data_IF_371896065769
#
_entry.id   IF_371896065769
#
_cell.length_a   1.000
_cell.length_b   1.000
_cell.length_c   1.000
_cell.angle_alpha   90.00
_cell.angle_beta   90.00
_cell.angle_gamma   90.00
#
_symmetry.space_group_name_H-M   'P 1'
#
loop_
_entity.id
_entity.type
_entity.pdbx_description
1 polymer ?
#
# COMPACT_ATOMS: atom_id res chain seq x y z
N UNK A 1 27.10 17.90 -42.17
CA UNK A 1 26.84 16.51 -41.97
C UNK A 1 26.12 16.43 -40.90
N UNK A 2 24.83 15.87 -40.86
CA UNK A 2 24.17 15.38 -39.54
C UNK A 2 24.66 14.21 -39.30
N UNK A 3 25.35 14.28 -38.30
CA UNK A 3 26.09 12.51 -37.45
C UNK A 3 24.37 11.84 -37.06
N UNK A 4 24.07 11.20 -37.84
CA UNK A 4 22.72 9.67 -38.07
C UNK A 4 23.12 9.63 -36.11
N UNK A 5 22.73 9.92 -35.04
CA UNK A 5 22.66 9.24 -33.99
C UNK A 5 21.90 8.02 -34.58
N UNK A 6 22.28 6.66 -34.26
CA UNK A 6 21.89 5.38 -34.37
C UNK A 6 20.92 5.23 -33.21
N UNK A 7 19.71 5.04 -33.06
CA UNK A 7 18.81 4.98 -31.78
C UNK A 7 19.48 3.33 -31.15
N UNK A 8 19.69 3.61 -29.55
CA UNK A 8 20.03 2.94 -28.42
C UNK A 8 19.41 1.68 -29.12
N UNK A 9 20.01 0.35 -28.74
CA UNK A 9 19.12 -0.81 -28.64
C UNK A 9 18.08 -0.87 -28.12
N UNK A 10 16.86 -1.55 -28.55
CA UNK A 10 15.60 -1.61 -27.69
C UNK A 10 15.95 -2.94 -26.32
N UNK A 11 15.56 -1.89 -25.44
CA UNK A 11 15.90 -2.29 -23.90
C UNK A 11 14.41 -3.20 -23.69
N UNK A 12 14.61 -4.52 -23.38
CA UNK A 12 13.67 -5.17 -23.07
C UNK A 12 12.72 -5.00 -21.44
N UNK A 13 13.63 -4.59 -20.85
CA UNK A 13 13.57 -4.29 -19.09
C UNK A 13 12.89 -3.16 -19.17
N UNK A 14 13.10 -2.17 -19.96
CA UNK A 14 12.55 -0.60 -20.27
C UNK A 14 11.68 -0.26 -21.58
N UNK A 15 11.25 -0.98 -22.34
CA UNK A 15 10.87 -0.53 -23.38
C UNK A 15 10.20 0.49 -23.84
N UNK A 16 9.89 1.15 -22.98
CA UNK A 16 9.71 3.09 -23.29
C UNK A 16 10.19 3.83 -22.42
N UNK A 17 11.62 3.55 -21.77
CA UNK A 17 12.39 4.52 -21.73
C UNK A 17 11.76 5.25 -20.61
N UNK A 18 11.34 4.70 -19.76
CA UNK A 18 10.78 5.07 -18.46
C UNK A 18 11.74 5.79 -17.92
N UNK A 19 13.12 4.68 -17.71
CA UNK A 19 14.05 5.61 -17.08
C UNK A 19 14.51 6.62 -16.99
N UNK A 20 14.38 7.49 -18.41
CA UNK A 20 14.95 8.36 -19.01
C UNK A 20 13.94 9.50 -18.07
N UNK A 21 12.33 9.28 -17.41
CA UNK A 21 11.65 10.26 -17.02
C UNK A 21 11.76 10.51 -15.79
N UNK A 22 13.45 9.84 -14.95
CA UNK A 22 13.58 9.84 -13.69
C UNK A 22 14.73 10.32 -13.03
N UNK A 23 14.94 11.12 -12.35
CA UNK A 23 15.70 12.04 -11.59
C UNK A 23 16.78 10.92 -11.42
N UNK A 24 18.41 11.29 -10.97
CA UNK A 24 19.21 10.65 -10.47
C UNK A 24 18.84 9.99 -9.14
N UNK A 25 18.47 10.68 -8.02
CA UNK A 25 18.30 10.61 -7.24
C UNK A 25 16.54 9.47 -6.68
N UNK A 26 15.53 9.86 -7.34
CA UNK A 26 14.56 8.45 -8.25
C UNK A 26 15.04 7.35 -8.05
N UNK A 27 16.20 7.18 -8.83
CA UNK A 27 16.68 5.32 -9.31
C UNK A 27 17.60 5.50 -8.23
N UNK A 28 18.52 6.30 -7.37
CA UNK A 28 18.73 5.78 -6.14
C UNK A 28 17.74 5.34 -5.18
N UNK A 29 16.96 5.47 -4.72
CA UNK A 29 15.84 5.91 -3.86
C UNK A 29 15.17 3.98 -4.72
N UNK A 30 14.92 4.19 -5.80
CA UNK A 30 14.43 2.74 -6.20
C UNK A 30 15.43 1.95 -5.94
N UNK A 31 16.70 1.83 -6.28
CA UNK A 31 17.71 1.01 -6.18
C UNK A 31 18.01 0.29 -4.98
N UNK A 32 17.90 1.21 -4.09
CA UNK A 32 18.07 1.09 -2.54
C UNK A 32 16.65 -0.14 -1.98
N UNK A 33 15.51 0.39 -2.38
CA UNK A 33 14.33 -0.21 -2.09
C UNK A 33 14.44 -1.62 -2.75
N UNK A 34 14.66 -1.79 -3.78
CA UNK A 34 14.49 -2.89 -4.61
C UNK A 34 15.58 -3.90 -3.96
N UNK A 35 17.40 -3.55 -3.86
CA UNK A 35 18.13 -4.18 -3.04
C UNK A 35 18.25 -4.66 -1.53
N UNK A 36 17.48 -3.95 -1.13
CA UNK A 36 16.75 -4.14 0.72
C UNK A 36 15.71 -5.43 0.38
N UNK A 37 14.80 -4.99 -0.38
CA UNK A 37 13.57 -5.92 -0.89
C UNK A 37 14.19 -7.42 -1.37
N UNK A 38 15.56 -7.26 -1.93
CA UNK A 38 16.19 -8.88 -2.67
C UNK A 38 16.74 -9.24 -1.75
N UNK A 39 17.26 -8.95 -0.40
CA UNK A 39 17.71 -9.21 0.30
C UNK A 39 16.82 -10.11 1.81
N UNK A 40 16.03 -9.26 2.01
CA UNK A 40 15.21 -9.19 3.23
C UNK A 40 13.97 -10.38 3.31
N UNK A 41 13.77 -9.92 1.74
CA UNK A 41 11.96 -10.33 1.11
C UNK A 41 12.22 -11.69 0.50
N UNK A 42 12.86 -11.49 -0.35
CA UNK A 42 12.51 -12.57 -1.75
C UNK A 42 12.83 -13.63 -1.04
N UNK A 43 13.68 -14.38 -0.30
CA UNK A 43 14.55 -15.61 -0.21
C UNK A 43 13.54 -15.94 0.95
N UNK A 44 12.53 -15.58 1.68
CA UNK A 44 12.12 -16.26 2.28
C UNK A 44 10.43 -15.45 2.66
N UNK A 45 9.89 -15.00 1.70
CA UNK A 45 7.96 -14.66 1.28
C UNK A 45 7.64 -15.54 1.09
N UNK A 46 7.99 -16.61 0.05
CA UNK A 46 7.23 -17.81 -0.09
C UNK A 46 7.07 -18.78 1.54
N UNK A 47 7.68 -19.17 2.14
CA UNK A 47 7.78 -19.51 3.42
C UNK A 47 6.27 -18.89 4.32
N UNK A 48 7.16 -17.67 4.24
CA UNK A 48 6.24 -16.56 5.54
C UNK A 48 4.49 -16.87 4.47
N UNK A 49 4.17 -16.51 3.58
CA UNK A 49 3.06 -16.64 3.05
C UNK A 49 2.46 -18.07 3.16
N UNK A 50 3.25 -19.00 3.08
CA UNK A 50 2.46 -20.53 3.25
C UNK A 50 2.34 -21.12 4.56
N UNK A 51 3.14 -20.64 5.94
CA UNK A 51 2.64 -20.51 7.06
C UNK A 51 1.58 -19.30 7.60
N UNK A 52 1.53 -18.04 6.45
CA UNK A 52 0.61 -17.04 7.17
C UNK A 52 1.27 -16.44 7.99
N UNK A 53 2.43 -16.05 8.11
CA UNK A 53 3.07 -15.24 9.28
C UNK A 53 4.31 -14.05 8.61
N UNK A 54 5.08 -13.08 9.04
CA UNK A 54 5.47 -12.06 9.21
C UNK A 54 6.85 -12.12 10.11
N UNK A 55 7.56 -13.43 10.12
CA UNK A 55 8.71 -13.34 11.21
C UNK A 55 9.31 -12.04 11.09
N UNK A 56 10.13 -11.58 12.57
CA UNK A 56 10.91 -10.24 12.26
C UNK A 56 10.26 -9.10 12.15
N UNK A 57 8.53 -9.03 12.14
CA UNK A 57 8.46 -7.56 11.50
C UNK A 57 8.98 -6.48 12.51
N UNK A 58 9.06 -6.22 13.64
CA UNK A 58 9.91 -5.12 13.96
C UNK A 58 11.58 -5.34 13.72
N UNK A 59 12.04 -5.76 13.38
CA UNK A 59 13.39 -5.73 12.77
C UNK A 59 13.38 -5.27 10.93
N UNK A 60 12.61 -5.83 10.44
CA UNK A 60 12.03 -5.55 8.91
C UNK A 60 11.65 -3.96 9.44
N UNK A 61 10.61 -3.55 10.07
CA UNK A 61 10.50 -2.12 10.41
C UNK A 61 11.81 -1.51 10.88
N UNK A 62 12.90 -1.45 11.69
CA UNK A 62 13.82 -0.84 11.81
C UNK A 62 14.84 -0.89 10.33
N UNK A 63 14.98 -1.92 9.99
CA UNK A 63 15.64 -1.52 8.69
C UNK A 63 15.25 -0.74 7.72
N UNK A 64 13.36 -1.00 7.34
CA UNK A 64 13.32 0.05 6.54
C UNK A 64 13.38 1.61 7.09
N UNK A 65 13.14 1.89 8.34
CA UNK A 65 13.25 3.17 8.81
C UNK A 65 14.68 3.58 8.89
N UNK A 66 15.69 2.47 8.80
CA UNK A 66 17.26 2.91 8.61
C UNK A 66 17.66 3.54 7.31
N UNK A 67 16.56 3.04 6.00
CA UNK A 67 16.80 3.57 4.81
C UNK A 67 15.50 4.61 4.58
N UNK A 68 15.42 5.29 5.40
CA UNK A 68 14.36 6.15 5.31
C UNK A 68 12.86 5.85 4.68
N UNK A 69 12.25 4.94 4.36
CA UNK A 69 11.56 4.22 3.70
C UNK A 69 10.19 4.30 5.08
N UNK A 70 10.32 4.83 5.91
CA UNK A 70 8.91 4.29 6.92
C UNK A 70 8.72 6.21 6.80
N UNK A 71 7.33 7.04 6.33
CA UNK A 71 6.67 8.29 6.74
C UNK A 71 7.76 8.91 5.52
N UNK A 72 7.78 8.34 4.72
CA UNK A 72 9.06 8.93 3.51
C UNK A 72 8.55 10.26 3.06
N UNK A 73 7.36 10.39 2.82
CA UNK A 73 6.82 11.49 2.26
C UNK A 73 6.93 12.59 3.41
N UNK A 74 6.58 12.60 4.68
CA UNK A 74 6.65 13.39 5.48
C UNK A 74 8.13 14.26 5.77
N UNK A 75 7.68 15.27 6.18
CA UNK A 75 8.60 16.41 6.10
C UNK A 75 9.15 16.41 7.80
N UNK A 76 10.30 16.63 8.63
CA UNK A 76 10.97 16.85 9.93
C UNK A 76 10.35 15.44 10.82
N UNK A 77 10.52 15.71 11.71
CA UNK A 77 10.78 14.32 13.19
C UNK A 77 11.34 13.10 12.51
N UNK A 78 12.84 13.23 12.24
CA UNK A 78 13.60 12.06 11.22
C UNK A 78 12.53 11.42 10.27
N UNK A 79 11.96 12.19 9.49
CA UNK A 79 11.09 11.52 7.87
C UNK A 79 11.78 12.39 6.99
N UNK A 80 11.86 11.16 5.78
CA UNK A 80 12.62 11.65 4.68
C UNK A 80 12.41 13.36 3.69
N UNK A 81 10.92 13.39 3.99
CA UNK A 81 10.43 14.76 3.12
C UNK A 81 11.17 14.13 1.53
N UNK A 82 10.90 12.57 1.10
CA UNK A 82 10.70 12.65 -0.05
C UNK A 82 9.79 13.00 -1.06
N UNK A 83 10.02 13.05 -2.54
CA UNK A 83 8.87 12.89 -3.86
C UNK A 83 8.06 12.33 -3.67
N UNK A 84 6.83 12.35 -3.99
CA UNK A 84 5.83 11.32 -4.47
C UNK A 84 6.20 10.35 -5.47
N UNK A 85 6.71 10.62 -6.45
CA UNK A 85 7.88 9.74 -7.43
C UNK A 85 8.51 8.91 -6.34
N UNK A 86 9.58 8.99 -5.54
CA UNK A 86 10.27 8.64 -5.11
C UNK A 86 9.62 7.76 -4.19
N UNK A 87 8.50 8.12 -3.27
CA UNK A 87 7.42 7.36 -2.58
C UNK A 87 6.54 5.98 -3.28
N UNK A 88 6.34 6.80 -4.36
CA UNK A 88 5.98 5.75 -5.32
C UNK A 88 6.71 4.42 -6.16
N UNK A 89 8.30 5.04 -6.46
CA UNK A 89 9.04 3.79 -6.62
C UNK A 89 9.43 2.73 -5.47
N UNK A 90 9.61 3.30 -4.35
CA UNK A 90 9.63 2.63 -3.04
C UNK A 90 8.41 1.70 -3.08
N UNK A 91 7.46 2.21 -3.31
CA UNK A 91 5.86 1.44 -2.95
C UNK A 91 5.93 0.11 -4.25
N UNK A 92 6.39 0.55 -5.60
CA UNK A 92 6.41 -0.17 -6.74
C UNK A 92 7.72 -1.21 -6.21
N UNK A 93 8.68 -1.44 -5.76
CA UNK A 93 9.54 -2.22 -5.30
C UNK A 93 9.40 -2.80 -4.17
N UNK A 94 8.57 -2.13 -3.05
CA UNK A 94 8.00 -3.31 -1.97
C UNK A 94 7.19 -4.06 -2.21
N UNK A 95 5.64 -4.17 -2.92
CA UNK A 95 4.91 -4.79 -3.74
C UNK A 95 5.40 -5.86 -4.30
N UNK A 96 6.07 -5.33 -5.37
CA UNK A 96 7.24 -6.34 -6.72
C UNK A 96 7.78 -7.55 -5.40
N UNK A 97 8.07 -7.42 -4.37
CA UNK A 97 8.37 -8.60 -3.47
C UNK A 97 6.90 -9.17 -2.42
N UNK A 98 6.28 -8.26 -2.38
CA UNK A 98 5.12 -8.70 -1.44
C UNK A 98 4.10 -7.47 -1.08
N UNK A 99 3.06 -7.73 -1.52
CA UNK A 99 2.20 -6.55 -0.60
C UNK A 99 2.04 -6.75 0.16
N UNK A 100 1.58 -7.54 1.07
CA UNK A 100 1.93 -7.50 2.93
C UNK A 100 3.14 -6.63 3.20
N UNK A 101 4.25 -6.66 2.90
CA UNK A 101 5.61 -5.40 2.55
C UNK A 101 5.13 -3.87 2.72
N UNK A 102 4.73 -3.89 0.65
CA UNK A 102 3.83 -2.32 1.01
C UNK A 102 2.93 -1.90 1.98
N UNK A 103 2.32 -3.02 2.48
CA UNK A 103 1.29 -2.75 3.36
C UNK A 103 1.46 -2.28 4.24
N UNK A 104 2.46 -2.67 4.99
CA UNK A 104 3.22 -2.60 6.36
C UNK A 104 3.82 -1.15 6.22
N UNK A 105 4.85 -0.24 5.22
CA UNK A 105 5.09 0.71 4.61
C UNK A 105 3.77 1.62 4.64
N UNK A 106 2.92 1.40 3.95
CA UNK A 106 1.86 1.68 3.59
C UNK A 106 1.34 2.40 4.63
N UNK A 107 0.86 1.66 5.74
CA UNK A 107 0.08 1.83 7.14
C UNK A 107 0.86 2.77 7.90
N UNK A 108 1.96 2.12 8.14
CA UNK A 108 2.65 3.05 8.61
C UNK A 108 2.70 4.02 8.66
N UNK A 109 3.23 4.68 7.23
CA UNK A 109 3.62 6.03 6.64
C UNK A 109 2.56 6.86 7.01
N UNK A 110 1.71 6.31 5.61
CA UNK A 110 0.94 6.73 4.86
C UNK A 110 -0.62 7.24 6.00
N UNK A 111 -0.94 6.33 6.54
CA UNK A 111 -2.20 6.48 7.23
C UNK A 111 -1.65 6.83 9.38
N UNK A 112 -0.70 6.27 9.70
CA UNK A 112 -0.24 6.10 11.33
C UNK A 112 0.18 7.33 11.17
N UNK A 113 1.42 7.33 10.97
CA UNK A 113 2.21 8.67 10.72
C UNK A 113 1.77 9.89 10.01
N UNK A 114 0.70 10.01 9.39
CA UNK A 114 0.36 10.92 8.18
C UNK A 114 -1.04 11.29 9.07
N UNK A 115 -1.35 10.85 10.04
CA UNK A 115 -2.65 10.89 10.58
C UNK A 115 -2.21 12.34 11.84
N UNK A 116 -1.26 11.12 12.80
CA UNK A 116 -0.35 12.20 13.40
C UNK A 116 0.47 13.86 13.12
N UNK A 117 0.93 13.37 11.90
CA UNK A 117 1.66 14.54 11.31
C UNK A 117 0.75 15.97 11.03
N UNK A 118 -0.40 15.44 10.34
CA UNK A 118 -1.40 16.32 9.76
C UNK A 118 -2.13 16.87 10.77
N UNK A 119 -2.58 16.32 11.97
CA UNK A 119 -3.99 16.63 12.63
C UNK A 119 -3.21 16.40 13.54
N UNK A 120 -2.04 16.19 14.04
CA UNK A 120 -1.63 16.43 15.85
C UNK A 120 -1.63 17.25 16.29
N UNK A 121 -1.57 17.46 17.43
CA UNK A 121 -0.25 18.46 18.29
C UNK A 121 1.31 18.63 17.97
N UNK A 122 1.63 19.58 18.26
CA UNK A 122 3.05 19.74 18.24
C UNK A 122 3.75 18.55 18.98
N UNK A 123 2.80 18.31 20.59
CA UNK A 123 3.68 17.22 21.40
C UNK A 123 3.31 15.82 21.18
N UNK A 124 2.31 15.55 20.27
CA UNK A 124 1.78 14.19 19.91
C UNK A 124 2.91 14.07 18.89
N UNK A 125 3.47 15.03 17.45
CA UNK A 125 4.10 14.67 16.89
C UNK A 125 5.44 14.16 17.37
N UNK A 126 6.33 15.31 18.29
CA UNK A 126 7.41 15.10 19.04
C UNK A 126 7.40 13.41 19.69
N UNK A 127 6.16 13.45 20.21
CA UNK A 127 6.38 12.01 20.51
C UNK A 127 6.31 10.56 20.20
N UNK A 128 5.61 10.74 19.00
CA UNK A 128 5.56 9.57 18.13
C UNK A 128 6.10 9.14 17.11
N UNK A 129 6.17 10.57 15.85
CA UNK A 129 7.18 10.57 14.58
C UNK A 129 8.46 9.93 14.74
N UNK A 130 9.19 10.63 15.38
CA UNK A 130 10.99 10.37 15.51
C UNK A 130 10.70 8.80 15.72
N UNK A 131 10.31 8.02 16.62
CA UNK A 131 10.39 6.91 17.07
C UNK A 131 9.69 5.65 16.01
N UNK A 132 8.43 6.27 15.61
CA UNK A 132 7.99 6.10 14.32
C UNK A 132 8.84 5.87 12.73
N UNK A 133 9.52 7.00 12.31
CA UNK A 133 10.19 7.05 11.31
C UNK A 133 11.39 6.12 11.47
N UNK A 134 11.98 6.13 12.78
CA UNK A 134 13.02 4.88 12.68
C UNK A 134 12.56 3.35 12.93
N UNK A 135 11.48 2.96 12.62
CA UNK A 135 10.83 1.62 13.14
C UNK A 135 10.85 0.89 14.45
N UNK A 136 11.27 1.86 15.38
CA UNK A 136 10.99 1.49 16.72
C UNK A 136 9.56 1.32 17.01
N UNK A 137 8.72 2.18 16.66
CA UNK A 137 7.19 2.02 17.30
C UNK A 137 6.62 2.10 16.07
N UNK A 138 6.00 0.74 16.03
CA UNK A 138 5.06 0.33 14.45
C UNK A 138 3.76 0.72 15.10
N UNK A 139 3.17 1.72 13.80
CA UNK A 139 1.36 1.97 14.25
C UNK A 139 0.53 1.53 13.23
N UNK A 140 -0.50 1.54 13.87
CA UNK A 140 -1.94 1.34 13.32
C UNK A 140 -2.52 2.37 12.93
N UNK A 141 -4.18 2.03 11.71
CA UNK A 141 -4.98 2.62 11.95
C UNK A 141 -6.51 2.19 11.80
N UNK A 142 -7.28 2.71 12.99
CA UNK A 142 -8.07 1.56 13.26
C UNK A 142 -9.53 2.81 12.13
N UNK A 143 -10.24 2.15 10.93
CA UNK A 143 -11.09 3.55 10.47
C UNK A 143 -12.34 2.39 10.43
N UNK A 144 -12.00 0.97 9.63
CA UNK A 144 -12.82 -0.01 9.23
C UNK A 144 -13.68 -0.32 10.64
N UNK A 145 -14.90 -0.87 10.08
CA UNK A 145 -15.39 -2.07 11.49
C UNK A 145 -16.23 -2.95 10.83
N UNK A 146 -16.37 -4.20 12.06
CA UNK A 146 -16.80 -5.13 10.91
C UNK A 146 -18.59 -4.81 10.36
N UNK A 147 -19.24 -3.91 10.48
CA UNK A 147 -20.24 -4.01 9.73
C UNK A 147 -20.43 -2.33 8.56
N UNK A 148 -19.33 -2.31 8.74
CA UNK A 148 -19.29 -0.55 8.43
C UNK A 148 -17.73 -0.58 7.35
N UNK A 149 -17.95 -1.19 6.28
CA UNK A 149 -16.61 -0.72 5.79
C UNK A 149 -16.42 -0.16 4.64
N UNK A 150 -17.11 0.43 3.50
CA UNK A 150 -17.74 1.53 2.59
C UNK A 150 -18.00 2.39 3.06
N UNK A 151 -18.83 2.33 4.08
CA UNK A 151 -19.64 3.43 4.37
C UNK A 151 -18.88 3.48 5.97
N UNK A 152 -17.93 4.42 5.99
CA UNK A 152 -17.48 4.81 7.28
C UNK A 152 -18.03 6.17 8.38
N UNK A 153 -18.70 6.51 7.76
CA UNK A 153 -19.91 7.33 7.95
C UNK A 153 -20.59 6.95 9.26
N UNK A 154 -20.86 5.49 9.18
CA UNK A 154 -22.33 4.93 10.12
C UNK A 154 -21.36 4.31 11.11
N UNK A 155 -19.75 4.47 11.61
CA UNK A 155 -19.22 4.03 12.39
C UNK A 155 -19.99 4.18 13.74
N UNK A 156 -20.12 2.99 13.76
CA UNK A 156 -20.24 2.48 16.07
C UNK A 156 -19.39 2.75 17.36
N UNK A 157 -18.27 2.38 16.97
CA UNK A 157 -16.96 2.47 17.57
C UNK A 157 -16.95 4.67 18.06
N UNK A 158 -17.37 4.22 19.71
CA UNK A 158 -17.44 5.84 20.02
C UNK A 158 -16.49 6.38 21.28
N UNK A 159 -16.66 7.61 21.18
CA UNK A 159 -15.41 8.06 22.20
C UNK A 159 -16.45 8.89 22.94
N UNK A 160 -16.57 9.09 24.27
CA UNK A 160 -17.37 10.02 25.41
C UNK A 160 -16.79 10.93 25.78
N UNK A 161 -16.73 12.11 26.50
CA UNK A 161 -16.10 12.00 27.48
C UNK A 161 -16.47 11.98 28.95
N UNK A 162 -15.69 11.61 29.84
CA UNK A 162 -15.74 11.66 31.26
C UNK A 162 -14.66 12.34 32.13
N UNK A 163 -15.51 13.27 32.57
CA UNK A 163 -14.32 14.45 33.08
C UNK A 163 -13.28 15.14 31.88
N UNK A 164 -12.47 14.88 32.41
CA UNK A 164 -11.30 15.74 31.51
C UNK A 164 -10.90 14.81 30.27
N UNK A 165 -11.39 13.28 30.36
CA UNK A 165 -10.94 12.15 29.89
C UNK A 165 -11.95 11.78 28.94
N UNK A 166 -11.15 11.10 27.89
CA UNK A 166 -11.83 10.30 27.03
C UNK A 166 -12.38 8.72 27.38
N UNK A 167 -13.53 7.88 26.96
CA UNK A 167 -13.74 6.47 27.15
C UNK A 167 -14.09 6.25 25.84
N UNK A 168 -13.19 5.44 25.02
CA UNK A 168 -13.43 4.68 24.00
C UNK A 168 -13.98 3.32 23.86
N UNK A 169 -15.29 3.30 23.03
CA UNK A 169 -15.86 2.31 23.13
C UNK A 169 -15.70 1.56 21.76
N UNK A 170 -15.79 0.30 21.30
CA UNK A 170 -16.27 -0.45 19.78
C UNK A 170 -14.96 -1.28 19.26
N UNK A 171 -15.24 -1.35 17.97
CA UNK A 171 -14.32 -2.78 17.21
C UNK A 171 -13.88 -1.31 16.10
N UNK A 172 -12.81 -2.37 15.63
CA UNK A 172 -12.22 -1.86 14.21
C UNK A 172 -11.50 -3.52 13.56
N UNK A 173 -12.19 -3.66 12.53
CA UNK A 173 -11.57 -4.85 11.38
C UNK A 173 -10.74 -4.96 10.55
N UNK A 174 -10.39 -5.63 10.07
CA UNK A 174 -9.00 -5.57 8.88
C UNK A 174 -7.67 -4.90 9.24
N UNK A 175 -7.58 -4.80 10.43
CA UNK A 175 -6.22 -3.25 10.99
C UNK A 175 -5.14 -4.27 10.66
N UNK A 176 -4.17 -3.82 9.73
CA UNK A 176 -2.72 -4.14 9.20
C UNK A 176 -2.03 -3.40 10.19
N UNK A 177 -1.04 -4.10 10.87
CA UNK A 177 -0.20 -3.97 12.04
C UNK A 177 -0.45 -4.34 13.38
N UNK A 178 -2.18 -3.91 13.75
CA UNK A 178 -2.49 -4.24 15.05
C UNK A 178 -2.27 -4.96 16.22
N UNK A 179 -1.43 -6.23 16.17
CA UNK A 179 -0.98 -6.99 17.62
C UNK A 179 0.13 -6.86 17.46
N UNK A 180 0.70 -5.92 16.57
CA UNK A 180 2.41 -5.50 16.77
C UNK A 180 2.98 -4.03 16.61
N UNK A 181 1.55 -2.90 16.83
CA UNK A 181 1.69 -1.62 16.80
C UNK A 181 1.75 -0.80 18.45
N UNK A 182 2.60 -0.29 18.70
CA UNK A 182 2.92 0.24 19.85
C UNK A 182 1.92 1.34 19.91
N UNK A 183 1.03 2.14 18.83
CA UNK A 183 0.48 3.23 18.77
C UNK A 183 -0.93 3.24 17.88
N UNK A 184 -2.01 2.73 18.17
CA UNK A 184 -3.13 3.28 17.00
C UNK A 184 -3.59 4.42 16.78
N UNK A 185 -4.07 4.86 15.88
CA UNK A 185 -5.13 5.94 15.45
C UNK A 185 -6.28 5.78 15.02
N UNK A 186 -7.55 5.71 16.05
CA UNK A 186 -8.35 5.06 16.34
C UNK A 186 -9.28 6.08 15.77
N UNK A 187 -10.51 5.70 14.67
CA UNK A 187 -11.35 6.88 14.31
C UNK A 187 -12.70 6.64 15.09
N UNK A 188 -13.31 7.09 16.10
CA UNK A 188 -14.43 6.96 16.70
C UNK A 188 -15.12 8.55 16.46
N UNK A 189 -16.71 7.89 16.54
CA UNK A 189 -18.13 8.93 16.84
C UNK A 189 -17.60 9.44 18.33
N UNK A 190 -18.06 10.90 18.01
CA UNK A 190 -17.73 11.67 19.31
C UNK A 190 -19.52 12.58 19.22
N UNK A 191 -19.55 13.15 20.40
CA UNK A 191 -21.02 14.61 20.24
C UNK A 191 -20.66 15.38 19.34
N UNK A 192 -19.21 15.84 19.09
CA UNK A 192 -18.82 16.62 18.00
C UNK A 192 -18.47 16.09 16.21
N UNK A 193 -19.25 14.75 16.34
CA UNK A 193 -18.79 13.82 14.93
C UNK A 193 -17.54 13.16 15.49
N UNK A 194 -17.38 12.83 14.08
CA UNK A 194 -15.89 11.67 14.51
C UNK A 194 -14.53 12.53 14.22
N UNK A 195 -13.98 12.40 15.40
CA UNK A 195 -12.77 12.67 15.92
C UNK A 195 -11.69 11.33 15.51
N UNK A 196 -10.39 11.70 15.64
CA UNK A 196 -9.00 10.93 15.81
C UNK A 196 -8.37 10.96 17.15
N UNK A 197 -7.93 9.77 17.14
CA UNK A 197 -7.39 9.49 18.92
C UNK A 197 -5.94 8.71 18.58
N UNK A 198 -5.23 9.23 19.29
CA UNK A 198 -3.74 8.22 19.47
C UNK A 198 -4.08 7.28 20.40
N UNK A 199 -3.78 6.36 20.18
CA UNK A 199 -3.83 5.44 21.42
C UNK A 199 -2.94 4.38 21.61
N UNK A 200 -2.01 4.75 22.64
CA UNK A 200 -0.97 3.55 22.98
C UNK A 200 -1.19 2.15 22.94
N UNK A 201 -1.21 1.44 22.68
CA UNK A 201 -1.69 -0.39 22.33
C UNK A 201 -1.74 -0.99 23.85
N UNK A 202 -0.48 -0.53 24.46
CA UNK A 202 -0.50 -1.01 26.28
C UNK A 202 -2.12 -0.53 26.88
N UNK A 203 -2.56 0.48 26.61
CA UNK A 203 -3.54 1.17 27.40
C UNK A 203 -5.00 0.19 28.12
N UNK A 204 -4.92 -0.03 29.14
CA UNK A 204 -6.09 -1.01 29.37
C UNK A 204 -7.43 -1.09 28.99
N UNK A 205 -7.87 -1.99 28.55
CA UNK A 205 -9.21 -2.13 27.87
C UNK A 205 -9.11 -2.05 26.04
N UNK A 206 -7.69 -2.29 25.66
CA UNK A 206 -6.80 -2.17 24.37
C UNK A 206 -6.53 -3.52 23.93
N UNK A 207 -7.20 -3.90 22.94
CA UNK A 207 -6.62 -5.68 22.91
C UNK A 207 -6.63 -5.60 21.11
N UNK A 208 -5.63 -6.31 20.00
CA UNK A 208 -5.25 -6.51 19.20
C UNK A 208 -5.34 -8.01 18.42
N UNK A 209 -6.59 -8.88 18.80
CA UNK A 209 -5.85 -10.13 18.31
C UNK A 209 -6.16 -9.86 16.64
N UNK A 210 -5.00 -11.52 16.61
CA UNK A 210 -4.80 -11.81 14.98
C UNK A 210 -6.08 -12.36 14.22
N UNK A 211 -6.13 -11.95 13.21
CA UNK A 211 -6.66 -12.31 11.94
C UNK A 211 -5.85 -13.43 11.18
N UNK A 212 -5.82 -14.44 11.69
CA UNK A 212 -5.35 -15.72 10.72
C UNK A 212 -5.65 -16.49 9.18
N UNK A 213 -6.95 -16.37 9.46
CA UNK A 213 -7.41 -17.68 8.40
C UNK A 213 -7.78 -16.83 7.56
N UNK A 214 -7.12 -16.16 6.44
CA UNK A 214 -6.63 -15.33 5.54
C UNK A 214 -6.27 -16.09 4.48
N UNK A 215 -6.99 -15.90 3.01
CA UNK A 215 -6.38 -16.32 1.18
C UNK A 215 -5.38 -15.29 1.51
N UNK A 216 -5.19 -14.04 1.22
CA UNK A 216 -4.56 -13.33 0.47
C UNK A 216 -4.03 -12.32 1.80
N UNK A 217 -2.68 -11.64 1.57
CA UNK A 217 -1.64 -10.87 2.51
C UNK A 217 -1.95 -12.11 3.43
N UNK A 218 -0.99 -13.15 3.31
CA UNK A 218 -1.04 -14.36 4.44
C UNK A 218 0.66 -13.75 4.82
N UNK A 219 1.65 -13.45 4.32
CA UNK A 219 2.92 -13.22 4.80
C UNK A 219 2.65 -10.60 5.23
N UNK A 220 1.23 -11.25 5.78
CA UNK A 220 1.35 -9.58 6.43
C UNK A 220 0.06 -9.76 8.04
N UNK A 221 0.50 -8.74 9.01
CA UNK A 221 -0.27 -8.89 10.08
C UNK A 221 -1.08 -8.23 9.89
N UNK A 222 -2.50 -9.01 10.51
CA UNK A 222 -3.96 -8.08 10.24
C UNK A 222 -4.80 -8.51 11.40
N UNK A 223 -5.32 -7.41 12.29
CA UNK A 223 -5.77 -7.88 13.57
C UNK A 223 -7.55 -6.91 13.64
N UNK A 224 -8.35 -7.67 14.79
CA UNK A 224 -9.42 -6.45 14.93
C UNK A 224 -8.56 -5.81 16.18
N UNK A 225 -9.42 -4.71 16.21
CA UNK A 225 -8.90 -4.04 17.52
C UNK A 225 -10.46 -4.01 18.39
N UNK A 226 -9.76 -4.30 19.29
CA UNK A 226 -11.43 -4.14 20.66
C UNK A 226 -10.70 -3.13 21.32
N UNK A 227 -11.97 -2.55 21.66
CA UNK A 227 -11.70 -1.15 22.74
C UNK A 227 -12.82 -1.26 23.74
N UNK A 228 -12.45 -1.64 25.13
CA UNK A 228 -13.33 -1.95 25.97
C UNK A 228 -13.33 -1.00 27.31
N UNK A 229 -14.01 -0.29 27.10
CA UNK A 229 -13.59 1.30 28.21
C UNK A 229 -12.10 1.51 28.10
N UNK A 230 -11.82 1.59 26.88
CA UNK A 230 -10.18 2.79 27.00
C UNK A 230 -10.01 4.08 27.27
N UNK A 231 -9.52 4.37 28.13
CA UNK A 231 -9.32 5.31 29.19
C UNK A 231 -8.32 6.11 28.16
N UNK A 232 -8.37 7.85 27.94
CA UNK A 232 -7.84 8.04 26.98
C UNK A 232 -7.62 9.39 28.26
N UNK A 233 -6.11 10.33 28.17
CA UNK A 233 -6.41 12.18 28.43
C UNK A 233 -6.72 12.88 27.59
N UNK A 234 -7.00 13.88 27.77
CA UNK A 234 -8.02 15.18 27.24
C UNK A 234 -7.12 15.23 25.46
N UNK A 235 -5.78 15.09 26.01
CA UNK A 235 -4.46 15.69 24.69
C UNK A 235 -4.58 14.08 23.59
N UNK A 236 -5.08 13.02 23.94
CA UNK A 236 -4.87 11.82 23.55
C UNK A 236 -5.84 12.14 21.50
N UNK A 237 -6.86 13.01 21.79
CA UNK A 237 -7.58 13.52 20.53
C UNK A 237 -6.32 14.31 20.04
N UNK A 238 -6.63 13.80 17.98
CA UNK A 238 -5.98 14.77 17.02
C UNK A 238 -6.94 16.31 17.07
N UNK A 239 -6.34 17.65 17.38
CA UNK A 239 -6.87 18.69 17.66
C UNK A 239 -7.36 19.30 16.26
N UNK A 240 -6.89 19.11 15.52
CA UNK A 240 -6.93 20.02 13.66
C UNK A 240 -7.83 19.43 12.70
N UNK A 241 -8.66 18.39 13.63
CA UNK A 241 -9.74 17.50 12.31
C UNK A 241 -10.61 17.16 13.41
N UNK A 242 -12.02 17.46 12.36
CA UNK A 242 -13.28 16.77 13.07
C UNK A 242 -13.93 16.32 11.38
N UNK A 243 -14.78 15.48 11.97
CA UNK A 243 -15.68 14.66 10.60
C UNK A 243 -14.55 13.82 9.50
N UNK A 244 -15.31 13.11 8.78
CA UNK A 244 -14.70 12.16 7.80
C UNK A 244 -13.52 12.80 6.88
N UNK A 245 -13.91 14.16 6.80
CA UNK A 245 -12.40 14.51 6.22
C UNK A 245 -10.95 14.21 6.42
N UNK A 246 -10.82 13.91 7.99
CA UNK A 246 -9.35 13.08 8.32
C UNK A 246 -9.00 12.01 7.65
N UNK A 247 -9.94 11.12 8.30
CA UNK A 247 -9.63 9.95 7.58
C UNK A 247 -9.48 9.57 6.42
N UNK A 248 -10.19 10.15 5.66
CA UNK A 248 -10.67 9.93 3.99
C UNK A 248 -8.98 10.54 3.33
N UNK A 249 -8.68 11.97 4.36
CA UNK A 249 -7.71 12.22 3.46
C UNK A 249 -6.20 11.31 4.22
N UNK A 250 -6.44 10.38 4.63
CA UNK A 250 -5.13 9.71 5.12
C UNK A 250 -5.29 8.73 4.22
N UNK A 251 -6.54 8.46 3.93
CA UNK A 251 -6.69 6.71 2.48
C UNK A 251 -6.47 7.66 1.06
N UNK A 252 -6.77 9.13 0.53
CA UNK A 252 -6.19 9.39 -0.01
C UNK A 252 -4.44 9.18 -0.70
N UNK A 253 -4.03 9.63 0.50
CA UNK A 253 -2.04 9.94 0.89
C UNK A 253 -2.22 7.80 0.13
N UNK A 254 -2.68 6.74 0.88
CA UNK A 254 -2.66 5.80 1.00
C UNK A 254 -2.66 5.34 -0.50
N UNK A 255 -3.69 5.68 -0.86
CA UNK A 255 -4.56 4.88 -2.07
C UNK A 255 -3.43 5.27 -3.25
N UNK A 256 -2.19 6.46 -3.15
CA UNK A 256 -1.37 6.80 -4.27
C UNK A 256 -0.22 5.57 -3.88
N UNK A 257 0.22 5.07 -2.50
CA UNK A 257 0.97 4.23 -3.12
C UNK A 257 0.52 3.18 -3.86
N UNK A 258 -0.82 2.29 -3.50
CA UNK A 258 -1.20 1.49 -3.74
C UNK A 258 -1.45 1.71 -5.68
N UNK A 259 -1.50 2.99 -6.33
CA UNK A 259 -1.02 2.67 -7.84
C UNK A 259 0.03 2.44 -8.64
N UNK A 260 1.06 2.40 -7.51
CA UNK A 260 2.20 2.22 -7.81
C UNK A 260 2.69 0.68 -7.49
N UNK A 261 2.23 0.55 -6.12
CA UNK A 261 2.34 -0.83 -5.91
C UNK A 261 1.95 -2.13 -6.86
N UNK A 262 0.30 -1.88 -7.08
CA UNK A 262 0.08 -3.18 -8.04
C UNK A 262 0.95 -3.25 -9.30
N UNK A 263 1.12 -2.15 -9.77
CA UNK A 263 2.52 -2.73 -10.73
C UNK A 263 3.66 -3.21 -10.25
N UNK A 264 4.07 -3.10 -9.32
CA UNK A 264 4.92 -3.75 -8.65
C UNK A 264 4.80 -5.48 -8.85
N UNK A 265 3.66 -5.69 -8.22
CA UNK A 265 3.41 -7.11 -8.27
C UNK A 265 3.02 -7.34 -9.75
N UNK A 266 2.41 -6.75 -10.37
CA UNK A 266 2.38 -6.81 -11.78
C UNK A 266 3.71 -7.38 -12.47
N UNK A 267 4.70 -6.37 -12.93
CA UNK A 267 6.27 -5.94 -13.29
C UNK A 267 6.58 -7.88 -12.28
N UNK A 268 6.90 -7.98 -11.61
CA UNK A 268 7.53 -9.55 -10.90
C UNK A 268 6.31 -10.69 -11.48
N UNK A 269 5.39 -10.35 -11.88
CA UNK A 269 4.94 -11.88 -12.69
C UNK A 269 4.95 -11.73 -14.09
N UNK A 270 5.24 -10.79 -14.68
CA UNK A 270 5.62 -10.12 -15.88
C UNK A 270 7.09 -11.19 -16.43
N UNK A 271 8.26 -10.27 -15.31
CA UNK A 271 9.45 -10.71 -15.75
C UNK A 271 9.49 -12.58 -15.13
N UNK A 272 8.68 -13.05 -13.71
CA UNK A 272 8.74 -14.49 -14.24
C UNK A 272 7.87 -15.18 -15.24
N UNK A 273 7.18 -14.68 -15.70
CA UNK A 273 6.49 -15.17 -17.35
C UNK A 273 7.49 -15.44 -18.27
N UNK A 274 8.50 -14.11 -18.09
CA UNK A 274 9.24 -13.84 -19.53
C UNK A 274 10.33 -15.16 -19.10
N UNK A 275 10.72 -15.00 -18.13
CA UNK A 275 12.16 -15.79 -17.81
C UNK A 275 11.12 -16.96 -18.06
N UNK A 276 10.65 -18.03 -17.06
CA UNK A 276 9.95 -19.05 -17.52
C UNK A 276 9.73 -19.34 -19.37
N UNK A 277 9.17 -18.46 -20.27
CA UNK A 277 9.23 -18.78 -21.28
C UNK A 277 10.08 -18.63 -22.39
N UNK A 278 11.50 -18.26 -22.15
CA UNK A 278 12.48 -18.35 -22.28
C UNK A 278 12.76 -19.69 -21.82
N UNK A 279 13.25 -20.26 -21.30
CA UNK A 279 13.80 -21.55 -20.48
C UNK A 279 12.86 -22.79 -21.09
N UNK A 280 11.07 -22.85 -20.20
CA UNK A 280 10.67 -23.97 -20.49
C UNK A 280 10.50 -24.64 -22.06
N UNK A 281 11.06 -25.63 -22.42
CA UNK A 281 10.40 -26.13 -23.74
C UNK A 281 9.73 -26.96 -23.88
N UNK A 282 8.84 -26.93 -25.23
CA UNK A 282 7.62 -27.41 -25.07
C UNK A 282 7.66 -27.88 -27.13
N UNK A 283 7.68 -28.82 -27.77
CA UNK A 283 7.74 -29.52 -29.09
C UNK A 283 8.88 -28.85 -29.55
N UNK A 284 9.99 -29.27 -28.75
CA UNK A 284 11.19 -28.88 -29.36
C UNK A 284 11.99 -27.63 -29.40
N UNK A 285 11.44 -26.88 -28.68
CA UNK A 285 11.66 -25.48 -28.68
C UNK A 285 10.67 -24.90 -27.48
N UNK A 286 11.48 -23.30 -27.22
CA UNK A 286 11.10 -22.31 -25.89
C UNK A 286 9.54 -21.87 -26.47
N UNK A 287 8.47 -21.88 -25.59
CA UNK A 287 7.57 -21.93 -25.46
C UNK A 287 7.50 -20.32 -25.37
N UNK A 288 8.47 -19.43 -25.16
CA UNK A 288 8.12 -18.10 -25.94
C UNK A 288 8.29 -17.81 -27.43
N UNK A 289 8.87 -18.79 -28.20
CA UNK A 289 8.43 -18.83 -29.78
C UNK A 289 7.69 -19.39 -30.15
N UNK A 290 5.95 -19.44 -29.20
CA UNK A 290 4.89 -19.36 -29.64
C UNK A 290 4.07 -18.54 -30.06
N UNK A 291 3.65 -18.41 -30.98
CA UNK A 291 2.57 -17.06 -31.35
C UNK A 291 1.56 -16.74 -30.12
N UNK A 292 1.15 -17.50 -29.60
CA UNK A 292 0.26 -17.29 -28.51
C UNK A 292 0.71 -16.79 -27.54
N UNK A 293 1.85 -17.64 -27.06
CA UNK A 293 2.72 -16.57 -25.77
C UNK A 293 3.33 -15.26 -26.20
N UNK A 294 3.91 -15.37 -27.06
CA UNK A 294 4.24 -13.96 -27.88
C UNK A 294 3.19 -12.68 -27.35
N UNK A 295 1.98 -13.13 -27.66
CA UNK A 295 0.94 -12.05 -27.46
C UNK A 295 0.01 -11.98 -26.14
N UNK A 296 0.39 -12.59 -25.63
CA UNK A 296 0.18 -12.91 -24.06
C UNK A 296 0.90 -11.55 -23.47
N UNK A 297 2.48 -11.92 -23.73
CA UNK A 297 3.67 -11.23 -23.20
C UNK A 297 3.41 -10.05 -23.37
N UNK A 298 3.37 -9.79 -25.31
CA UNK A 298 3.19 -8.48 -25.40
C UNK A 298 1.95 -7.66 -24.97
N UNK A 299 0.96 -8.34 -24.64
CA UNK A 299 -0.28 -7.73 -24.16
C UNK A 299 -0.28 -7.26 -22.60
N UNK A 300 0.48 -8.03 -21.82
CA UNK A 300 0.99 -7.77 -20.25
C UNK A 300 2.11 -6.96 -20.37
N UNK A 301 3.07 -6.69 -21.28
CA UNK A 301 3.89 -5.42 -20.67
C UNK A 301 3.11 -4.55 -21.43
N UNK A 302 2.41 -4.08 -22.76
CA UNK A 302 1.78 -3.07 -22.87
C UNK A 302 0.96 -2.60 -21.56
N UNK A 303 0.38 -3.56 -21.17
CA UNK A 303 -0.55 -2.72 -19.82
C UNK A 303 0.24 -2.62 -18.62
N UNK A 304 1.66 -3.51 -18.56
CA UNK A 304 2.05 -2.55 -17.71
C UNK A 304 2.88 -1.60 -17.86
N UNK A 305 3.72 -1.45 -18.89
CA UNK A 305 3.99 0.43 -18.96
C UNK A 305 2.92 1.37 -18.70
N UNK A 306 2.35 1.58 -19.42
CA UNK A 306 0.72 1.88 -19.31
C UNK A 306 0.71 2.48 -17.96
N UNK A 307 0.68 1.29 -17.15
CA UNK A 307 0.11 1.42 -15.70
C UNK A 307 1.01 2.16 -14.82
N UNK A 308 2.60 1.66 -15.22
CA UNK A 308 3.65 2.91 -14.16
C UNK A 308 3.47 4.18 -14.84
N UNK A 309 3.41 4.35 -16.18
CA UNK A 309 3.38 5.86 -16.95
C UNK A 309 1.74 6.40 -16.42
N UNK A 310 0.83 6.02 -15.85
CA UNK A 310 0.04 6.50 -15.22
C UNK A 310 0.55 6.70 -13.82
N UNK A 311 1.26 5.97 -13.28
CA UNK A 311 1.89 6.19 -11.79
C UNK A 311 2.31 7.42 -11.87
N UNK A 312 3.29 7.73 -12.46
CA UNK A 312 4.74 8.27 -12.81
C UNK A 312 3.92 9.87 -12.98
N UNK A 313 2.96 10.02 -13.86
CA UNK A 313 1.90 11.02 -13.99
C UNK A 313 1.54 11.46 -12.93
N UNK A 314 0.60 11.04 -11.93
CA UNK A 314 0.28 11.17 -11.20
C UNK A 314 0.99 11.49 -9.44
N UNK A 315 2.34 10.81 -9.95
CA UNK A 315 3.40 11.55 -9.19
C UNK A 315 3.61 13.00 -8.84
N UNK A 316 4.38 13.33 -10.16
CA UNK A 316 4.52 14.60 -10.75
C UNK A 316 3.39 15.50 -10.85
N UNK A 317 2.10 15.13 -10.26
CA UNK A 317 1.25 16.18 -10.29
C UNK A 317 0.84 15.59 -8.95
N UNK A 318 1.15 14.75 -8.05
CA UNK A 318 1.37 15.01 -6.24
C UNK A 318 2.25 16.15 -5.65
N UNK A 319 3.50 16.05 -6.57
CA UNK A 319 4.97 16.94 -6.09
C UNK A 319 4.41 18.24 -6.53
N UNK A 320 3.82 18.44 -7.72
CA UNK A 320 3.10 19.99 -8.03
C UNK A 320 1.97 20.06 -6.95
N UNK A 321 1.81 19.83 -6.03
CA UNK A 321 -0.06 20.16 -5.39
C UNK A 321 -0.71 20.06 -6.21
N UNK A 322 -1.36 19.32 -7.12
CA UNK A 322 -2.26 19.48 -8.45
C UNK A 322 -2.77 18.36 -8.76
N UNK A 323 -2.61 17.21 -7.85
CA UNK A 323 -3.03 15.82 -7.47
C UNK A 323 -5.00 15.87 -6.69
N UNK A 324 -6.32 15.62 -7.32
CA UNK A 324 -6.93 15.62 -7.04
C UNK A 324 -7.41 13.80 -6.43
N UNK A 325 -8.26 13.73 -5.59
CA UNK A 325 -8.51 12.14 -4.99
C UNK A 325 -9.43 11.33 -6.32
N UNK A 326 -9.92 12.33 -6.93
CA UNK A 326 -10.64 11.21 -8.08
C UNK A 326 -9.28 11.04 -8.73
N UNK A 327 -8.32 11.95 -9.16
CA UNK A 327 -7.30 11.10 -10.26
C UNK A 327 -6.21 9.96 -9.58
N UNK A 328 -6.29 9.96 -8.63
CA UNK A 328 -6.29 8.85 -7.13
C UNK A 328 -6.61 7.85 -7.35
N UNK A 329 -8.17 7.70 -7.47
CA UNK A 329 -9.02 6.76 -8.33
C UNK A 329 -8.88 6.07 -9.45
N UNK A 330 -8.50 7.21 -10.43
CA UNK A 330 -8.41 6.80 -11.71
C UNK A 330 -6.99 5.40 -12.01
N UNK A 331 -6.02 5.71 -11.30
CA UNK A 331 -4.77 5.47 -11.05
C UNK A 331 -4.96 4.08 -9.91
N UNK A 332 -5.76 4.41 -8.96
CA UNK A 332 -6.00 2.19 -8.35
C UNK A 332 -6.91 1.60 -8.85
N UNK A 333 -8.22 2.20 -9.83
CA UNK A 333 -9.00 1.34 -10.26
C UNK A 333 -8.29 1.00 -11.25
N UNK A 334 -8.07 1.49 -11.89
CA UNK A 334 -6.57 0.79 -13.60
C UNK A 334 -5.81 -0.21 -13.18
N UNK A 335 -5.05 0.31 -12.28
CA UNK A 335 -3.60 -0.30 -11.79
C UNK A 335 -3.66 -1.74 -11.10
N UNK A 336 -4.91 -1.57 -10.29
CA UNK A 336 -5.19 -2.93 -9.59
C UNK A 336 -5.68 -3.84 -10.25
N UNK A 337 -6.77 -3.49 -11.34
CA UNK A 337 -7.26 -4.50 -11.90
C UNK A 337 -5.99 -5.22 -13.19
N UNK A 338 -5.74 -4.01 -13.87
CA UNK A 338 -4.72 -4.47 -14.67
C UNK A 338 -3.57 -5.62 -14.14
N UNK A 339 -3.01 -5.12 -13.02
CA UNK A 339 -1.87 -6.11 -12.42
C UNK A 339 -2.32 -7.58 -12.25
N UNK A 340 -4.01 -7.54 -11.73
CA UNK A 340 -4.11 -9.08 -11.31
C UNK A 340 -4.06 -9.68 -12.51
N UNK A 341 -4.79 -9.31 -13.75
CA UNK A 341 -5.19 -9.91 -15.29
C UNK A 341 -3.29 -10.31 -15.35
N UNK A 342 -2.29 -9.14 -15.28
CA UNK A 342 -0.99 -9.88 -15.60
C UNK A 342 -0.98 -10.66 -15.19
N UNK A 343 -1.03 -10.89 -13.35
CA UNK A 343 -0.90 -11.90 -12.72
C UNK A 343 -1.37 -13.30 -13.23
N UNK A 344 -2.24 -13.48 -13.82
CA UNK A 344 -3.57 -14.15 -13.76
C UNK A 344 -2.85 -15.07 -15.61
N UNK A 345 -2.65 -13.82 -16.23
CA UNK A 345 -2.14 -14.39 -17.64
C UNK A 345 -0.74 -14.99 -17.35
N UNK A 346 0.43 -14.71 -16.30
CA UNK A 346 1.29 -15.18 -15.87
C UNK A 346 1.15 -16.50 -15.61
N UNK A 347 0.34 -16.71 -14.42
CA UNK A 347 0.21 -18.11 -14.40
C UNK A 347 -0.50 -19.09 -15.49
N UNK A 348 -0.81 -18.37 -16.23
CA UNK A 348 -1.34 -19.39 -17.57
C UNK A 348 0.13 -19.91 -18.43
N UNK A 349 0.82 -18.81 -18.22
CA UNK A 349 1.83 -19.26 -19.11
C UNK A 349 2.55 -20.41 -18.09
N UNK A 350 3.07 -19.91 -16.80
CA UNK A 350 3.72 -20.76 -16.31
C UNK A 350 2.75 -22.69 -16.30
N UNK A 351 1.53 -22.73 -16.67
CA UNK A 351 0.98 -23.75 -16.66
C UNK A 351 0.62 -24.28 -15.10
N UNK A 352 0.68 -25.46 -15.30
CA UNK A 352 0.93 -26.30 -13.01
C UNK A 352 2.16 -25.52 -12.64
N UNK A 353 2.70 -25.26 -12.49
CA UNK A 353 4.00 -24.25 -12.08
C UNK A 353 3.68 -23.20 -11.30
N UNK A 354 3.06 -22.38 -12.30
CA UNK A 354 2.37 -21.43 -11.62
C UNK A 354 1.39 -21.22 -11.18
N UNK A 355 0.92 -22.24 -10.03
CA UNK A 355 0.04 -21.96 -8.87
C UNK A 355 0.88 -22.81 -7.86
N UNK A 356 2.25 -23.06 -7.87
CA UNK A 356 3.07 -23.04 -6.56
C UNK A 356 3.39 -22.48 -6.04
N UNK A 357 4.23 -22.09 -4.55
CA UNK A 357 5.00 -21.30 -4.20
C UNK A 357 6.30 -20.58 -4.81
N UNK A 358 6.76 -22.01 -5.24
CA UNK A 358 8.12 -21.83 -5.83
C UNK A 358 8.11 -19.92 -7.18
N UNK A 359 7.01 -19.84 -7.48
CA UNK A 359 6.93 -18.44 -8.53
C UNK A 359 5.67 -17.63 -7.92
N UNK A 360 6.04 -16.29 -8.07
CA UNK A 360 5.77 -15.57 -7.03
C UNK A 360 4.01 -15.20 -7.72
N UNK A 361 3.72 -15.68 -8.63
CA UNK A 361 2.25 -14.90 -9.80
C UNK A 361 1.23 -15.59 -9.06
N UNK A 362 1.05 -16.53 -8.41
CA UNK A 362 -0.39 -16.51 -7.86
C UNK A 362 -0.30 -16.41 -6.48
N UNK A 363 0.61 -15.79 -6.14
CA UNK A 363 0.91 -15.14 -4.64
C UNK A 363 0.63 -13.72 -4.64
N UNK A 364 1.06 -13.12 -5.49
CA UNK A 364 0.69 -11.83 -6.33
C UNK A 364 -0.83 -11.75 -6.51
N UNK A 365 -1.30 -12.45 -7.44
CA UNK A 365 -2.55 -12.66 -7.78
C UNK A 365 -3.70 -12.76 -6.80
N UNK A 366 -3.11 -13.41 -5.43
CA UNK A 366 -4.23 -14.03 -4.45
C UNK A 366 -4.23 -12.61 -3.66
N UNK A 367 -2.83 -12.00 -3.62
CA UNK A 367 -2.75 -10.92 -2.55
C UNK A 367 -3.70 -9.66 -3.33
N UNK A 368 -3.46 -9.16 -4.66
CA UNK A 368 -4.24 -8.58 -5.29
C UNK A 368 -5.84 -8.16 -5.07
N UNK A 369 -6.24 -9.69 -4.61
CA UNK A 369 -8.16 -9.54 -4.23
C UNK A 369 -8.49 -8.78 -3.50
N UNK A 370 -7.38 -9.07 -2.31
CA UNK A 370 -7.28 -7.60 -1.14
C UNK A 370 -6.96 -6.44 -1.66
N UNK A 371 -6.00 -6.06 -2.40
CA UNK A 371 -5.60 -4.91 -3.36
C UNK A 371 -6.68 -4.58 -3.23
N UNK A 372 -7.62 -4.97 -4.57
CA UNK A 372 -8.84 -4.58 -5.12
C UNK A 372 -9.74 -4.24 -4.25
N UNK A 373 -10.24 -4.58 -3.09
CA UNK A 373 -11.06 -4.85 -1.78
C UNK A 373 -11.09 -3.27 -1.25
N UNK A 374 -9.39 -3.14 -0.04
CA UNK A 374 -9.24 -2.48 0.86
C UNK A 374 -8.99 -0.87 -0.23
N UNK A 375 -9.19 -0.04 0.80
CA UNK A 375 -9.11 1.31 0.65
C UNK A 375 -9.83 1.97 -0.66
N UNK A 376 -10.93 1.13 -0.38
CA UNK A 376 -12.14 1.24 -1.25
C UNK A 376 -12.31 0.94 -2.40
N UNK A 377 -13.34 -0.10 -2.41
CA UNK A 377 -13.10 -1.55 -3.93
C UNK A 377 -13.59 -0.79 -4.77
N UNK A 378 -13.33 -1.32 -5.78
CA UNK A 378 -13.33 -0.90 -7.17
C UNK A 378 -14.83 -0.23 -7.40
N UNK A 379 -16.02 -0.81 -6.81
CA UNK A 379 -17.24 -0.16 -6.93
C UNK A 379 -16.93 1.30 -6.52
N UNK A 380 -16.88 1.51 -5.05
CA UNK A 380 -16.43 2.86 -4.76
C UNK A 380 -15.63 4.01 -5.78
N UNK A 381 -14.92 3.45 -5.85
CA UNK A 381 -13.72 4.19 -7.23
C UNK A 381 -14.38 4.30 -8.22
N UNK A 382 -15.18 3.74 -9.23
CA UNK A 382 -16.27 3.95 -10.14
C UNK A 382 -17.42 4.90 -9.65
N UNK A 383 -18.26 4.64 -8.43
CA UNK A 383 -18.71 5.60 -8.24
C UNK A 383 -18.04 7.32 -7.98
N UNK A 384 -17.25 7.37 -7.35
CA UNK A 384 -16.21 8.50 -7.10
C UNK A 384 -15.93 8.87 -8.69
N UNK A 385 -15.68 7.81 -9.51
CA UNK A 385 -15.22 8.75 -10.94
C UNK A 385 -16.53 8.64 -11.79
N UNK A 386 -17.81 8.18 -11.55
CA UNK A 386 -19.24 8.98 -12.28
C UNK A 386 -19.48 9.69 -11.53
N UNK A 387 -19.17 10.09 -10.55
CA UNK A 387 -19.69 11.25 -9.65
C UNK A 387 -19.14 12.73 -10.04
N UNK A 388 -17.90 12.70 -10.27
CA UNK A 388 -16.79 13.86 -10.84
C UNK A 388 -16.74 13.79 -12.59
N UNK A 389 -17.47 12.81 -13.46
CA UNK A 389 -17.53 12.81 -14.50
C UNK A 389 -19.00 13.33 -15.01
N UNK A 390 -20.05 13.62 -14.78
CA UNK A 390 -21.80 13.24 -14.69
C UNK A 390 -22.29 15.02 -13.78
N UNK A 391 -21.20 14.95 -12.64
CA UNK A 391 -22.02 15.87 -11.82
C UNK A 391 -22.78 15.26 -10.42
N UNK A 392 -23.29 14.16 -10.89
CA UNK A 392 -24.63 13.78 -10.24
C UNK A 392 -23.93 12.70 -9.43
N UNK A 393 -24.64 12.59 -8.09
CA UNK A 393 -24.00 11.68 -7.09
C UNK A 393 -25.14 10.40 -6.79
N UNK A 394 -24.37 9.32 -7.05
CA UNK A 394 -24.83 7.78 -6.94
C UNK A 394 -25.26 7.66 -5.39
N UNK A 395 -24.95 8.10 -4.80
CA UNK A 395 -25.36 7.45 -3.27
C UNK A 395 -26.55 8.36 -2.74
N UNK A 396 -27.54 9.12 -3.55
CA UNK A 396 -28.25 10.18 -2.68
C UNK A 396 -29.58 10.21 -3.88
#
# INVERSE_FOLDING_TARGET
MSASSKLPPFDPADPLGIDDLLDPEDLAVRDTVRAWAADRVLPYVAEWYEKGELPGIRELARELGSIGALGMSLEGYGCAGASAVQYGLACLELEAADSGIRSLVSVQGSLAMYAIHRFGSEEQKQTWLPRMAAGEVIGCFGLTEPDHGSDPASMRTSAKRDGSDWVLNGRKMWITNGSVAGVAVVWAQTEEGIRGFVVPTDTPGFSAPEIKHKWSLRASVTSELVLDDVRLPADAVLPEVTGLRGPLSCLSHARYGIVWGAMGAARASFEAAVDYAKSREQFGRPIGGFQLTQAKLADMAVELHKGILLAHHLGRRMDAGRLRPEQVSFGKLNNVREAIEICRTARTILGANGISLEYPVMRHATNLESVLTYEGTVEMHQLVLGKALTGLDAFR
#
